data_IF_917818215513
#
_entry.id   IF_917818215513
#
_cell.length_a   1.000
_cell.length_b   1.000
_cell.length_c   1.000
_cell.angle_alpha   90.00
_cell.angle_beta   90.00
_cell.angle_gamma   90.00
#
_symmetry.space_group_name_H-M   'P 1'
#
loop_
_entity.id
_entity.type
_entity.pdbx_description
1 polymer ?
#
# COMPACT_ATOMS: atom_id res chain seq x y z
N UNK A 1 -43.84 15.78 -6.93
CA UNK A 1 -42.83 16.48 -6.52
C UNK A 1 -41.87 16.70 -7.76
N UNK A 2 -41.64 18.06 -7.58
CA UNK A 2 -41.07 19.08 -9.12
C UNK A 2 -39.38 18.00 -9.01
N UNK A 3 -39.07 18.10 -10.37
CA UNK A 3 -37.45 17.52 -11.04
C UNK A 3 -36.83 18.41 -10.12
N UNK A 4 -36.63 19.64 -10.22
CA UNK A 4 -36.05 20.49 -9.43
C UNK A 4 -35.68 20.84 -8.34
N UNK A 5 -36.54 19.90 -7.39
CA UNK A 5 -36.48 20.19 -5.90
C UNK A 5 -35.79 18.81 -5.67
N UNK A 6 -36.19 17.77 -6.11
CA UNK A 6 -35.31 16.18 -6.14
C UNK A 6 -33.87 17.08 -6.56
N UNK A 7 -33.42 17.20 -7.47
CA UNK A 7 -32.14 17.92 -7.19
C UNK A 7 -31.46 18.76 -6.47
N UNK A 8 -32.00 19.65 -6.05
CA UNK A 8 -31.52 20.31 -4.77
C UNK A 8 -31.84 19.98 -3.44
N UNK A 9 -32.61 18.79 -3.19
CA UNK A 9 -31.78 18.47 -2.26
C UNK A 9 -31.22 17.24 -1.95
N UNK A 10 -31.34 16.63 -2.73
CA UNK A 10 -29.63 15.69 -3.46
C UNK A 10 -28.24 16.36 -3.34
N UNK A 11 -28.19 17.46 -3.76
CA UNK A 11 -27.34 18.04 -3.88
C UNK A 11 -27.24 18.81 -2.00
N UNK A 12 -28.07 19.14 -1.45
CA UNK A 12 -28.09 19.44 0.28
C UNK A 12 -27.42 18.26 1.08
N UNK A 13 -28.01 17.24 0.21
CA UNK A 13 -27.30 15.86 0.83
C UNK A 13 -26.19 15.36 1.22
N UNK A 14 -25.56 15.81 -0.39
CA UNK A 14 -24.35 15.70 -0.88
C UNK A 14 -23.20 16.98 0.31
N UNK A 15 -23.60 17.79 0.26
CA UNK A 15 -23.31 19.10 1.10
C UNK A 15 -23.28 18.78 2.55
N UNK A 16 -23.96 17.91 3.22
CA UNK A 16 -24.10 17.55 4.36
C UNK A 16 -23.06 16.34 4.79
N UNK A 17 -23.22 15.15 3.99
CA UNK A 17 -21.96 14.50 3.71
C UNK A 17 -20.57 15.22 3.56
N UNK A 18 -20.43 15.96 2.71
CA UNK A 18 -19.42 16.86 2.67
C UNK A 18 -18.99 17.40 4.38
N UNK A 19 -19.84 18.06 4.73
CA UNK A 19 -19.82 18.68 6.57
C UNK A 19 -19.54 17.47 7.51
N UNK A 20 -20.29 16.49 7.24
CA UNK A 20 -19.81 15.47 8.17
C UNK A 20 -18.60 14.74 8.04
N UNK A 21 -17.81 14.40 7.06
CA UNK A 21 -17.07 14.87 6.86
C UNK A 21 -15.77 15.22 7.06
N UNK A 22 -15.96 16.68 6.70
CA UNK A 22 -14.95 17.62 7.30
C UNK A 22 -15.08 17.55 8.66
N UNK A 23 -16.01 17.40 9.31
CA UNK A 23 -15.67 16.91 10.69
C UNK A 23 -14.98 16.05 11.41
N UNK A 24 -14.86 15.31 10.88
CA UNK A 24 -14.50 13.80 10.94
C UNK A 24 -12.75 13.93 10.76
N UNK A 25 -12.42 14.56 10.22
CA UNK A 25 -11.11 14.45 9.67
C UNK A 25 -10.20 15.67 10.42
N UNK A 26 -9.38 15.68 11.15
CA UNK A 26 -8.53 16.33 11.81
C UNK A 26 -7.15 17.06 10.74
N UNK A 27 -7.57 18.42 9.65
CA UNK A 27 -6.67 18.59 9.07
C UNK A 27 -6.80 20.28 9.35
N UNK A 28 -7.01 20.69 10.83
CA UNK A 28 -7.17 22.38 11.05
C UNK A 28 -8.32 22.87 10.73
N UNK A 29 -9.32 22.37 10.13
CA UNK A 29 -10.34 23.69 10.06
C UNK A 29 -11.28 23.91 11.14
N UNK A 30 -11.81 25.45 11.44
CA UNK A 30 -12.62 26.04 12.62
C UNK A 30 -13.54 25.58 12.48
N UNK A 31 -13.91 24.88 13.60
CA UNK A 31 -15.36 24.18 13.86
C UNK A 31 -16.87 25.51 13.47
N UNK A 32 -16.05 26.77 13.65
CA UNK A 32 -16.99 28.02 13.53
C UNK A 32 -17.24 28.11 11.39
N UNK A 33 -16.35 27.69 11.24
CA UNK A 33 -16.59 27.51 9.44
C UNK A 33 -17.77 26.30 9.10
N UNK A 34 -17.17 24.98 9.52
CA UNK A 34 -17.98 23.93 9.29
C UNK A 34 -19.41 24.40 9.58
N UNK A 35 -19.67 25.17 11.47
CA UNK A 35 -21.09 25.36 11.59
C UNK A 35 -21.64 26.55 11.04
N UNK A 36 -21.13 27.38 10.12
CA UNK A 36 -21.38 28.18 9.14
C UNK A 36 -22.09 27.71 7.70
N UNK A 37 -21.10 26.36 7.53
CA UNK A 37 -21.28 25.87 5.93
C UNK A 37 -23.03 24.76 6.24
N UNK A 38 -23.08 24.21 7.29
CA UNK A 38 -23.40 23.42 8.21
C UNK A 38 -25.27 24.59 8.41
N UNK A 39 -25.15 25.71 8.97
CA UNK A 39 -26.12 26.20 8.98
C UNK A 39 -26.92 27.02 7.73
N UNK A 40 -26.40 27.08 6.88
CA UNK A 40 -26.34 27.62 5.20
C UNK A 40 -27.30 25.66 4.51
N UNK A 41 -26.59 25.17 4.95
CA UNK A 41 -27.21 24.25 4.49
C UNK A 41 -28.78 23.76 4.86
N UNK A 42 -28.90 23.68 6.34
CA UNK A 42 -30.34 23.80 6.64
C UNK A 42 -31.00 24.81 6.18
N UNK A 43 -30.94 26.21 5.95
CA UNK A 43 -31.55 26.98 5.43
C UNK A 43 -31.92 26.99 4.21
N UNK A 44 -31.13 26.70 3.22
CA UNK A 44 -31.27 25.90 1.70
C UNK A 44 -32.58 25.09 1.90
N UNK A 45 -31.92 23.65 2.90
CA UNK A 45 -33.29 22.71 2.84
C UNK A 45 -34.73 23.39 3.22
N UNK A 46 -34.89 24.05 4.67
CA UNK A 46 -36.00 24.65 4.66
C UNK A 46 -36.73 25.22 3.51
N UNK A 47 -35.49 26.07 2.88
CA UNK A 47 -36.50 26.95 1.57
C UNK A 47 -37.15 26.02 0.34
N UNK A 48 -36.07 24.63 0.30
CA UNK A 48 -36.19 23.71 -0.50
C UNK A 48 -37.64 23.08 -0.21
N UNK A 49 -38.00 22.75 0.99
CA UNK A 49 -38.85 21.93 1.53
C UNK A 49 -40.80 23.31 1.41
N UNK A 50 -40.46 24.26 1.62
CA UNK A 50 -41.46 25.37 1.63
C UNK A 50 -41.97 25.93 -0.03
N UNK A 51 -41.48 24.58 -1.03
CA UNK A 51 -41.15 25.26 -2.62
C UNK A 51 -40.84 26.82 -2.89
N UNK A 52 -39.65 27.03 -2.17
CA UNK A 52 -38.75 28.33 -2.63
C UNK A 52 -37.58 27.86 -3.23
N UNK A 53 -37.96 26.42 -4.39
CA UNK A 53 -36.59 25.51 -5.49
C UNK A 53 -35.45 26.82 -5.83
N UNK A 54 -36.25 27.88 -6.49
CA UNK A 54 -35.55 29.30 -7.02
C UNK A 54 -34.08 29.40 -6.22
N UNK A 55 -34.81 29.85 -4.98
CA UNK A 55 -34.43 30.74 -3.92
C UNK A 55 -33.07 29.83 -2.87
N UNK A 56 -33.72 28.59 -2.97
CA UNK A 56 -32.98 27.77 -2.39
C UNK A 56 -31.43 27.08 -3.22
N UNK A 57 -31.80 27.16 -4.36
CA UNK A 57 -30.60 27.16 -6.07
C UNK A 57 -29.80 28.06 -5.88
N UNK A 58 -30.32 29.53 -5.44
CA UNK A 58 -28.55 30.45 -5.48
C UNK A 58 -28.22 30.57 -4.36
N UNK A 59 -28.61 29.94 -2.94
CA UNK A 59 -28.02 29.76 -1.90
C UNK A 59 -26.94 28.55 -1.89
N UNK A 60 -27.48 27.93 -2.68
CA UNK A 60 -26.48 26.61 -2.98
C UNK A 60 -25.11 27.26 -4.09
N UNK A 61 -25.02 28.00 -4.61
CA UNK A 61 -23.90 28.43 -5.47
C UNK A 61 -23.16 29.25 -4.44
N UNK A 62 -23.35 29.89 -3.31
CA UNK A 62 -23.06 30.41 -2.29
C UNK A 62 -22.42 29.57 -1.46
N UNK A 63 -22.73 28.19 -1.66
CA UNK A 63 -22.24 27.51 -0.19
C UNK A 63 -21.52 26.62 -1.00
N UNK A 64 -21.54 26.64 -2.22
CA UNK A 64 -19.95 25.81 -3.61
C UNK A 64 -19.01 26.73 -3.14
N UNK A 65 -19.22 27.95 -3.35
CA UNK A 65 -18.42 28.55 -3.56
C UNK A 65 -17.17 28.95 -2.04
N UNK A 66 -18.15 28.57 -0.89
CA UNK A 66 -17.62 28.62 0.45
C UNK A 66 -17.11 27.01 0.43
N UNK A 67 -17.25 25.96 0.16
CA UNK A 67 -16.56 24.78 0.09
C UNK A 67 -15.59 24.81 -1.06
N UNK A 68 -15.39 25.83 -1.96
CA UNK A 68 -14.27 25.65 -3.27
C UNK A 68 -12.92 26.38 -1.88
N UNK A 69 -13.56 27.41 -1.08
CA UNK A 69 -12.91 27.96 -0.38
C UNK A 69 -12.26 27.34 0.79
N UNK A 70 -12.89 26.52 1.33
CA UNK A 70 -12.08 25.32 2.42
C UNK A 70 -11.63 24.79 2.04
N UNK A 71 -11.64 24.28 0.39
CA UNK A 71 -10.86 23.38 -0.30
C UNK A 71 -9.31 24.08 -0.65
N UNK A 72 -9.65 25.28 -0.88
CA UNK A 72 -8.00 25.92 -1.08
C UNK A 72 -7.23 26.65 -0.14
N UNK A 73 -8.20 26.57 0.99
CA UNK A 73 -7.14 26.61 2.09
C UNK A 73 -6.93 25.89 2.96
N UNK A 74 -7.36 24.31 3.10
CA UNK A 74 -6.72 23.32 3.88
C UNK A 74 -6.48 22.26 3.00
N UNK A 75 -6.45 21.78 1.65
CA UNK A 75 -6.23 20.88 1.29
C UNK A 75 -5.34 20.77 0.06
N UNK A 76 -4.80 22.27 -0.31
CA UNK A 76 -3.57 22.16 -1.26
C UNK A 76 -2.54 21.58 -0.88
N UNK A 77 -2.33 22.08 0.64
CA UNK A 77 -0.69 21.68 1.26
C UNK A 77 -0.75 20.94 2.23
N UNK A 78 -1.51 19.47 2.12
CA UNK A 78 -1.63 18.55 3.36
C UNK A 78 -0.48 17.93 3.50
N UNK A 79 0.15 18.61 5.23
CA UNK A 79 1.10 17.96 5.82
C UNK A 79 0.90 16.23 5.87
N UNK A 80 1.76 15.48 6.25
CA UNK A 80 1.51 13.84 6.55
C UNK A 80 0.78 13.91 7.36
N UNK A 81 0.57 14.38 8.75
CA UNK A 81 -0.24 14.16 9.15
C UNK A 81 -1.66 14.61 9.25
N UNK A 82 -2.01 15.42 8.33
CA UNK A 82 -3.16 15.85 7.47
C UNK A 82 -3.70 14.36 6.72
N UNK A 83 -2.66 14.16 5.85
CA UNK A 83 -3.00 12.39 5.12
C UNK A 83 -3.09 11.54 5.83
N UNK A 84 -2.75 11.47 7.00
CA UNK A 84 -2.38 10.09 7.95
C UNK A 84 -3.87 10.14 8.30
N UNK A 85 -4.64 11.86 8.72
CA UNK A 85 -5.78 11.92 9.27
C UNK A 85 -7.36 11.32 8.19
N UNK A 86 -6.90 12.11 7.07
CA UNK A 86 -7.49 11.24 5.56
C UNK A 86 -7.81 9.99 5.21
N UNK A 87 -6.41 9.51 5.09
CA UNK A 87 -6.53 8.51 5.31
C UNK A 87 -7.55 7.08 6.12
N UNK A 88 -7.42 7.64 7.22
CA UNK A 88 -7.95 7.20 8.51
C UNK A 88 -10.05 7.09 8.51
N UNK A 89 -10.31 8.37 7.96
CA UNK A 89 -11.78 8.64 7.72
C UNK A 89 -12.69 7.34 7.24
N UNK A 90 -13.67 7.19 8.09
CA UNK A 90 -14.80 6.15 7.67
C UNK A 90 -15.51 6.61 6.46
N UNK A 91 -15.38 7.63 5.94
CA UNK A 91 -15.94 7.95 4.65
C UNK A 91 -15.21 7.47 3.45
N UNK A 92 -13.81 7.19 3.82
CA UNK A 92 -13.14 6.83 2.60
C UNK A 92 -13.59 5.37 1.95
N UNK A 93 -13.51 5.13 0.68
CA UNK A 93 -13.88 3.73 -0.07
C UNK A 93 -12.99 2.46 1.14
N UNK A 94 -14.06 1.77 0.51
CA UNK A 94 -13.00 0.56 1.44
C UNK A 94 -13.06 -0.75 0.09
N UNK A 95 -11.90 -1.80 0.74
CA UNK A 95 -12.21 -2.48 -0.81
C UNK A 95 -13.40 -3.16 -1.02
N UNK A 96 -14.52 -3.83 -0.59
CA UNK A 96 -15.77 -3.48 -1.46
C UNK A 96 -15.95 -2.89 -2.15
N UNK A 97 -16.05 -1.32 -1.56
CA UNK A 97 -16.60 -0.23 -2.30
C UNK A 97 -15.55 -0.47 -4.09
N UNK A 98 -14.37 -0.52 -3.78
CA UNK A 98 -13.32 -0.10 -5.22
C UNK A 98 -13.56 -2.17 -5.60
N UNK A 99 -13.57 -2.93 -4.77
CA UNK A 99 -13.96 -4.44 -5.97
C UNK A 99 -15.41 -4.14 -6.54
N UNK A 100 -16.21 -3.80 -5.96
CA UNK A 100 -17.84 -3.35 -6.96
C UNK A 100 -17.65 -2.15 -8.21
N UNK A 101 -16.90 -1.30 -8.02
CA UNK A 101 -17.25 -0.18 -8.68
C UNK A 101 -15.82 -0.35 -9.70
N UNK A 102 -14.95 -0.92 -9.59
CA UNK A 102 -13.30 -0.70 -10.58
C UNK A 102 -13.47 -2.38 -11.22
N UNK A 103 -14.51 -3.38 -10.86
CA UNK A 103 -14.79 -4.50 -11.75
C UNK A 103 -16.12 -4.59 -11.47
N UNK A 104 -16.40 -6.15 -12.53
CA UNK A 104 -17.71 -6.16 -12.86
C UNK A 104 -17.83 -7.73 -12.10
N UNK A 105 -18.78 -7.87 -12.00
CA UNK A 105 -19.08 -9.22 -11.25
C UNK A 105 -18.62 -9.92 -10.32
N UNK A 106 -18.37 -9.04 -9.56
CA UNK A 106 -17.67 -9.43 -8.46
C UNK A 106 -18.06 -10.91 -7.48
N UNK A 107 -17.86 -11.35 -6.98
CA UNK A 107 -18.06 -12.75 -5.70
C UNK A 107 -17.13 -12.45 -5.25
N UNK A 108 -17.30 -12.24 -3.72
CA UNK A 108 -16.71 -13.09 -2.57
C UNK A 108 -16.87 -14.30 -2.28
N UNK A 109 -15.37 -14.77 -1.96
CA UNK A 109 -15.17 -16.27 -1.32
C UNK A 109 -14.92 -16.22 0.37
N UNK A 110 -16.66 -16.92 0.55
CA UNK A 110 -16.11 -16.79 2.06
C UNK A 110 -15.84 -18.28 2.01
N UNK A 111 -15.11 -17.90 3.41
CA UNK A 111 -14.20 -19.12 4.41
C UNK A 111 -14.96 -20.50 4.80
N UNK A 112 -14.09 -21.29 4.44
CA UNK A 112 -15.38 -22.79 4.58
C UNK A 112 -15.76 -22.80 5.77
N UNK A 113 -15.02 -22.32 7.44
CA UNK A 113 -15.93 -22.53 8.40
C UNK A 113 -15.78 -20.80 8.95
N UNK A 114 -16.99 -21.04 9.69
CA UNK A 114 -16.88 -19.48 10.51
C UNK A 114 -15.18 -19.54 11.50
N UNK A 115 -14.37 -20.31 11.84
CA UNK A 115 -13.04 -20.07 12.21
C UNK A 115 -11.92 -19.59 11.52
N UNK A 116 -12.11 -19.60 9.87
CA UNK A 116 -11.40 -19.43 9.29
C UNK A 116 -11.56 -18.51 8.04
N UNK A 117 -13.03 -17.64 8.55
CA UNK A 117 -13.66 -16.54 7.91
C UNK A 117 -13.44 -15.48 8.51
N UNK A 118 -11.76 -14.90 8.27
CA UNK A 118 -11.70 -13.17 8.24
C UNK A 118 -12.51 -12.53 7.99
N UNK A 119 -13.22 -11.55 8.65
CA UNK A 119 -13.66 -10.34 7.91
C UNK A 119 -12.90 -9.47 7.74
N UNK A 120 -11.49 -9.16 8.23
CA UNK A 120 -11.17 -8.01 8.31
C UNK A 120 -9.83 -8.19 6.78
N UNK A 121 -9.87 -9.72 6.03
CA UNK A 121 -9.69 -9.99 4.75
C UNK A 121 -10.66 -10.39 4.02
N UNK A 122 -10.67 -9.74 2.52
CA UNK A 122 -11.81 -10.65 1.46
C UNK A 122 -11.42 -11.02 0.94
N UNK A 123 -11.65 -12.11 0.00
CA UNK A 123 -11.14 -11.88 -1.36
C UNK A 123 -12.04 -12.59 -2.16
N UNK A 124 -12.08 -12.46 -3.51
CA UNK A 124 -13.34 -12.57 -4.29
C UNK A 124 -12.93 -13.06 -5.88
N UNK A 125 -13.53 -13.10 -7.01
CA UNK A 125 -13.32 -13.52 -8.22
C UNK A 125 -14.06 -12.11 -8.41
N UNK A 126 -13.48 -11.78 -9.89
CA UNK A 126 -13.71 -10.14 -10.62
C UNK A 126 -13.62 -10.51 -11.73
N UNK A 127 -14.20 -9.39 -12.86
CA UNK A 127 -13.58 -9.53 -14.18
C UNK A 127 -13.48 -8.12 -14.33
N UNK A 128 -12.36 -8.13 -15.02
CA UNK A 128 -11.72 -6.69 -15.57
C UNK A 128 -11.88 -6.73 -16.66
N UNK A 129 -12.25 -6.13 -18.12
CA UNK A 129 -12.61 -6.50 -19.55
C UNK A 129 -13.12 -7.62 -19.81
N UNK A 130 -12.42 -8.47 -20.09
CA UNK A 130 -12.48 -9.66 -20.73
C UNK A 130 -11.79 -10.61 -20.03
N UNK A 131 -11.84 -10.55 -18.91
CA UNK A 131 -10.44 -11.13 -18.37
C UNK A 131 -10.50 -11.34 -16.32
N UNK A 132 -10.89 -12.66 -15.91
CA UNK A 132 -10.73 -13.01 -14.66
C UNK A 132 -9.64 -12.34 -14.03
N UNK A 133 -10.20 -12.10 -12.52
CA UNK A 133 -9.18 -11.75 -12.12
C UNK A 133 -9.54 -12.32 -10.20
N UNK A 134 -8.59 -12.21 -9.45
CA UNK A 134 -8.87 -12.37 -7.84
C UNK A 134 -8.52 -11.10 -7.33
N UNK A 135 -9.12 -10.99 -6.65
CA UNK A 135 -9.33 -9.46 -5.61
C UNK A 135 -9.23 -9.86 -4.25
N UNK A 136 -8.14 -9.05 -3.60
CA UNK A 136 -7.98 -9.60 -2.30
C UNK A 136 -7.47 -8.63 -1.30
N UNK A 137 -8.10 -7.78 -0.19
CA UNK A 137 -8.12 -6.55 0.45
C UNK A 137 -8.48 -6.54 1.75
N UNK A 138 -7.87 -5.52 2.38
CA UNK A 138 -8.37 -5.43 3.75
C UNK A 138 -9.68 -4.77 3.81
N UNK A 139 -10.38 -5.42 4.64
CA UNK A 139 -11.87 -4.35 4.42
C UNK A 139 -12.11 -3.81 5.98
N UNK A 140 -11.83 -2.52 5.73
CA UNK A 140 -11.98 -1.92 7.06
C UNK A 140 -13.37 -2.37 7.92
N UNK A 141 -14.02 -2.22 7.28
CA UNK A 141 -15.37 -2.13 8.05
C UNK A 141 -15.82 -0.73 7.75
N UNK A 142 -17.55 -0.13 8.06
CA UNK A 142 -17.60 1.22 8.19
C UNK A 142 -18.45 1.04 9.68
N UNK A 143 -19.70 1.67 10.11
CA UNK A 143 -20.10 1.90 11.27
C UNK A 143 -20.55 0.58 11.73
N UNK A 144 -20.52 0.38 12.96
CA UNK A 144 -20.63 -0.84 13.42
C UNK A 144 -20.43 -2.00 12.79
N UNK A 145 -19.45 -2.17 12.43
CA UNK A 145 -18.42 -3.49 11.54
C UNK A 145 -17.05 -3.41 12.29
N UNK A 146 -16.76 -3.27 13.73
CA UNK A 146 -16.27 -3.08 14.72
C UNK A 146 -15.18 -4.68 14.47
N UNK A 147 -16.18 -6.00 14.58
CA UNK A 147 -15.90 -7.10 13.79
C UNK A 147 -14.77 -7.62 12.72
N UNK A 148 -14.56 -6.54 12.15
CA UNK A 148 -13.58 -6.77 10.81
C UNK A 148 -12.74 -5.62 11.59
N UNK A 149 -12.93 -5.37 12.60
CA UNK A 149 -11.34 -4.89 13.57
C UNK A 149 -10.54 -3.98 12.78
N UNK A 150 -10.78 -2.83 12.01
CA UNK A 150 -10.56 -1.93 10.95
C UNK A 150 -9.53 -2.05 10.18
N UNK A 151 -9.62 -3.30 9.68
CA UNK A 151 -9.34 -4.25 8.49
C UNK A 151 -7.77 -4.69 9.34
N UNK A 152 -7.68 -5.06 10.50
CA UNK A 152 -5.84 -5.72 11.02
C UNK A 152 -6.65 -7.07 10.61
N UNK A 153 -6.02 -7.71 10.38
CA UNK A 153 -6.21 -9.12 9.94
C UNK A 153 -5.96 -9.98 10.96
N UNK A 154 -6.42 -11.02 10.99
CA UNK A 154 -6.08 -12.01 12.12
C UNK A 154 -5.03 -13.06 11.24
N UNK A 155 -4.17 -14.18 12.00
CA UNK A 155 -3.67 -14.89 11.22
C UNK A 155 -4.65 -15.68 10.38
N UNK A 156 -5.56 -15.94 10.47
CA UNK A 156 -7.04 -17.03 9.39
C UNK A 156 -6.92 -16.02 8.18
N UNK A 157 -7.23 -14.17 8.53
CA UNK A 157 -7.19 -13.53 7.50
C UNK A 157 -5.90 -13.61 6.14
N UNK A 158 -4.44 -13.77 6.86
CA UNK A 158 -3.79 -14.39 5.73
C UNK A 158 -3.68 -15.44 5.29
N UNK A 159 -3.98 -17.02 6.01
CA UNK A 159 -4.34 -17.98 5.02
C UNK A 159 -5.36 -17.92 4.17
N UNK A 160 -6.58 -17.28 4.46
CA UNK A 160 -7.42 -16.89 3.43
C UNK A 160 -6.89 -16.08 2.36
N UNK A 161 -6.02 -14.86 2.08
CA UNK A 161 -5.20 -14.56 0.79
C UNK A 161 -4.28 -15.52 0.74
N UNK A 162 -3.71 -16.02 1.22
CA UNK A 162 -2.34 -17.39 0.82
C UNK A 162 -3.44 -18.34 -0.39
N UNK A 163 -4.55 -18.92 0.09
CA UNK A 163 -5.38 -19.57 -0.44
C UNK A 163 -6.11 -18.99 -1.73
N UNK A 164 -6.55 -17.64 -1.72
CA UNK A 164 -6.87 -16.73 -2.90
C UNK A 164 -5.76 -16.57 -3.82
N UNK A 165 -4.83 -16.30 -3.51
CA UNK A 165 -3.61 -16.63 -4.30
C UNK A 165 -3.16 -17.45 -4.65
N UNK A 166 -3.19 -18.82 -4.23
CA UNK A 166 -3.25 -20.01 -5.03
C UNK A 166 -4.09 -20.57 -5.85
N UNK A 167 -5.13 -19.91 -5.68
CA UNK A 167 -6.44 -20.43 -6.46
C UNK A 167 -6.25 -19.81 -7.85
N UNK A 168 -5.96 -18.53 -7.59
CA UNK A 168 -5.94 -17.52 -8.77
C UNK A 168 -3.94 -17.81 -9.72
N UNK A 169 -3.58 -18.41 -9.29
CA UNK A 169 -2.06 -19.17 -9.91
C UNK A 169 -2.48 -20.34 -10.60
N UNK A 170 -3.51 -21.51 -9.75
CA UNK A 170 -4.33 -22.31 -10.47
C UNK A 170 -5.11 -22.41 -11.59
N UNK A 171 -5.82 -21.09 -11.93
CA UNK A 171 -6.71 -20.47 -13.21
C UNK A 171 -5.51 -19.88 -13.77
N UNK A 172 -4.68 -19.40 -13.57
CA UNK A 172 -3.26 -18.87 -14.14
C UNK A 172 -4.30 -17.32 -14.82
N UNK A 173 -5.33 -16.44 -13.64
CA UNK A 173 -5.52 -15.31 -13.60
C UNK A 173 -4.32 -14.41 -12.77
N UNK A 174 -4.28 -12.92 -12.97
CA UNK A 174 -3.57 -11.83 -12.10
C UNK A 174 -4.81 -11.95 -11.37
N UNK A 175 -4.00 -11.27 -9.70
CA UNK A 175 -3.94 -10.85 -8.13
C UNK A 175 -4.14 -9.81 -8.35
N UNK A 176 -5.07 -8.93 -8.07
CA UNK A 176 -5.03 -7.55 -7.71
C UNK A 176 -5.58 -7.10 -5.95
N UNK A 177 -4.07 -6.34 -5.33
CA UNK A 177 -4.50 -6.36 -3.87
C UNK A 177 -4.88 -5.03 -3.73
N UNK A 178 -6.09 -4.85 -3.03
CA UNK A 178 -6.42 -3.52 -2.17
C UNK A 178 -5.57 -3.44 -0.90
N UNK A 179 -4.88 -2.64 -0.39
CA UNK A 179 -4.43 -2.15 1.11
C UNK A 179 -4.87 -0.63 1.79
N UNK A 180 -6.00 -1.33 2.68
CA UNK A 180 -6.27 -0.71 4.08
C UNK A 180 -6.18 -0.97 5.06
N UNK A 181 -5.14 -0.95 6.08
CA UNK A 181 -4.63 -1.39 7.01
C UNK A 181 -3.68 -1.35 7.96
N UNK A 182 -4.29 -0.77 9.31
CA UNK A 182 -3.35 -0.16 10.52
C UNK A 182 -2.21 -0.97 10.93
N UNK A 183 -2.27 -2.34 10.44
CA UNK A 183 -1.28 -3.29 10.82
C UNK A 183 -1.95 -4.57 11.31
N UNK A 184 -1.19 -5.81 11.32
CA UNK A 184 -1.95 -7.00 11.45
C UNK A 184 -2.08 -6.71 12.88
N UNK A 185 -3.30 -7.56 13.03
CA UNK A 185 -4.19 -7.78 14.78
C UNK A 185 -2.73 -8.29 15.61
N UNK A 186 -2.64 -7.28 16.81
CA UNK A 186 -1.49 -8.17 17.91
C UNK A 186 -2.54 -9.20 18.77
N UNK A 187 -1.86 -10.19 18.14
CA UNK A 187 -2.33 -11.95 18.97
C UNK A 187 -1.29 -12.10 19.73
N UNK A 188 -0.86 -12.21 20.77
CA UNK A 188 0.38 -12.90 21.15
C UNK A 188 0.67 -14.68 21.41
N UNK A 189 -0.54 -14.97 21.32
CA UNK A 189 -0.58 -16.43 21.14
C UNK A 189 -0.44 -16.87 19.98
N UNK A 190 -0.71 -16.14 19.19
CA UNK A 190 -0.52 -16.61 17.37
C UNK A 190 0.52 -16.54 16.16
N UNK A 191 1.54 -16.36 16.70
CA UNK A 191 3.08 -16.06 16.10
C UNK A 191 2.88 -15.17 14.63
N UNK A 192 2.23 -13.89 15.17
CA UNK A 192 1.43 -13.27 13.60
C UNK A 192 3.03 -13.27 12.65
N UNK A 193 4.04 -12.82 13.14
CA UNK A 193 5.50 -12.59 12.58
C UNK A 193 5.54 -14.13 11.36
N UNK A 194 5.50 -15.50 11.91
CA UNK A 194 5.87 -16.12 11.12
C UNK A 194 4.50 -16.37 10.10
N UNK A 195 3.66 -16.35 9.88
CA UNK A 195 2.13 -16.46 9.12
C UNK A 195 2.32 -15.01 8.25
N UNK A 196 2.79 -14.28 8.44
CA UNK A 196 3.43 -12.70 7.47
C UNK A 196 4.56 -13.40 6.81
N UNK A 197 5.76 -13.51 7.33
CA UNK A 197 6.84 -14.40 6.70
C UNK A 197 6.33 -15.24 5.60
N UNK A 198 5.07 -16.40 5.87
CA UNK A 198 4.97 -17.49 4.63
C UNK A 198 4.17 -16.74 4.19
N UNK A 199 3.40 -15.33 3.99
CA UNK A 199 2.53 -14.76 3.04
C UNK A 199 3.43 -13.91 2.08
N UNK A 200 4.43 -13.79 2.62
CA UNK A 200 5.82 -13.05 2.17
C UNK A 200 6.31 -14.12 1.06
N UNK A 201 6.59 -15.36 1.28
CA UNK A 201 7.32 -16.18 1.12
C UNK A 201 6.15 -16.83 -0.58
N UNK A 202 4.86 -16.78 0.13
CA UNK A 202 3.83 -17.06 -1.07
C UNK A 202 4.08 -16.24 -2.49
N UNK A 203 3.71 -14.62 -1.81
CA UNK A 203 3.70 -13.94 -2.95
C UNK A 203 5.15 -13.26 -4.17
N UNK A 204 6.37 -13.71 -3.46
CA UNK A 204 7.55 -14.12 -3.59
C UNK A 204 7.58 -14.96 -4.97
N UNK A 205 6.70 -16.19 -4.80
CA UNK A 205 7.46 -16.87 -5.89
C UNK A 205 5.28 -17.44 -6.39
N UNK A 206 4.38 -16.31 -6.47
CA UNK A 206 3.55 -16.21 -7.41
C UNK A 206 3.69 -15.76 -8.89
N UNK A 207 2.74 -17.39 -9.98
CA UNK A 207 3.28 -17.25 -11.12
C UNK A 207 2.74 -16.52 -12.21
N UNK A 208 1.62 -15.99 -11.39
CA UNK A 208 0.97 -15.01 -12.04
C UNK A 208 1.13 -13.59 -11.73
N UNK A 209 0.68 -12.67 -12.39
CA UNK A 209 0.82 -10.94 -12.42
C UNK A 209 0.45 -10.76 -10.98
N UNK A 210 0.93 -10.12 -10.48
CA UNK A 210 0.32 -9.36 -9.20
C UNK A 210 0.48 -7.78 -9.17
N UNK A 211 -0.77 -7.10 -9.29
CA UNK A 211 -0.83 -5.76 -8.83
C UNK A 211 -1.65 -5.15 -7.17
N UNK A 212 -0.57 -4.38 -7.01
CA UNK A 212 -1.32 -3.53 -5.82
C UNK A 212 -1.87 -1.97 -5.66
N UNK A 213 -2.58 -1.89 -4.72
CA UNK A 213 -3.12 -0.10 -4.33
C UNK A 213 -3.18 -0.27 -3.49
N UNK A 214 -2.57 0.53 -3.37
CA UNK A 214 -2.67 1.16 -1.36
C UNK A 214 -3.98 1.98 -1.51
N UNK A 215 -4.52 1.93 -1.00
CA UNK A 215 -6.14 2.67 -0.83
C UNK A 215 -6.29 3.42 0.25
N UNK A 216 -5.80 2.92 1.40
CA UNK A 216 -5.75 4.00 2.68
C UNK A 216 -4.75 3.79 3.69
N UNK A 217 -4.94 2.67 4.80
CA UNK A 217 -3.85 2.62 5.59
C UNK A 217 -2.99 1.54 5.05
N UNK A 218 -0.86 2.20 4.93
CA UNK A 218 -0.44 0.62 4.23
C UNK A 218 0.32 0.85 5.71
N UNK A 219 -0.40 0.27 6.58
CA UNK A 219 0.96 -0.55 8.11
C UNK A 219 1.16 -1.43 8.12
N UNK A 220 2.55 -1.37 8.04
CA UNK A 220 3.47 -2.06 8.32
C UNK A 220 3.73 -3.96 7.72
N UNK A 221 3.87 -4.79 8.82
CA UNK A 221 3.47 -5.87 8.09
C UNK A 221 2.56 -6.77 7.71
N UNK A 222 1.22 -5.94 8.39
CA UNK A 222 0.39 -6.29 8.36
C UNK A 222 -0.25 -6.04 6.90
N UNK A 223 0.09 -4.63 6.04
CA UNK A 223 0.25 -4.15 4.62
C UNK A 223 0.90 -5.35 3.96
N UNK A 224 2.57 -5.82 4.26
CA UNK A 224 3.22 -6.37 3.33
C UNK A 224 2.66 -7.41 3.60
N UNK A 225 1.77 -8.22 4.11
CA UNK A 225 1.21 -9.60 3.95
C UNK A 225 0.16 -9.92 3.18
N UNK A 226 -0.05 -8.70 2.09
CA UNK A 226 -0.43 -9.04 0.64
C UNK A 226 -0.11 -7.95 -0.55
N UNK A 227 0.81 -7.20 0.00
CA UNK A 227 1.60 -6.48 -1.08
C UNK A 227 2.79 -6.14 -1.63
N UNK A 228 3.26 -7.79 -1.47
CA UNK A 228 4.96 -8.56 -2.77
C UNK A 228 4.39 -8.76 -3.56
N UNK A 229 4.14 -8.17 -4.28
CA UNK A 229 3.18 -7.14 -5.70
C UNK A 229 4.23 -7.11 -6.87
N UNK A 230 3.81 -7.01 -7.95
CA UNK A 230 5.26 -6.78 -9.36
C UNK A 230 5.21 -5.19 -10.48
N UNK A 231 3.42 -4.96 -9.32
CA UNK A 231 3.17 -3.32 -9.75
C UNK A 231 2.67 -2.84 -8.45
N UNK A 232 2.93 -1.78 -7.79
CA UNK A 232 2.32 -0.99 -6.93
C UNK A 232 1.43 0.30 -6.84
N UNK A 233 0.67 0.70 -6.98
CA UNK A 233 -0.37 2.12 -7.02
C UNK A 233 -0.12 2.48 -5.96
N UNK A 234 -0.34 3.64 -5.63
CA UNK A 234 -0.71 4.15 -4.16
C UNK A 234 -1.68 5.56 -4.45
N UNK A 235 -3.07 5.53 -3.89
CA UNK A 235 -3.70 6.85 -3.83
C UNK A 235 -2.74 7.94 -3.34
N UNK A 236 -2.67 9.15 -3.03
CA UNK A 236 -2.35 10.15 -2.98
C UNK A 236 -3.05 10.90 -1.96
N UNK A 237 -3.62 9.97 -0.92
CA UNK A 237 -3.96 11.03 0.15
C UNK A 237 -4.31 9.24 0.81
N UNK A 238 -3.46 8.36 0.70
CA UNK A 238 -3.48 7.26 1.49
C UNK A 238 -1.30 7.23 2.08
N UNK A 239 -1.52 6.46 2.66
CA UNK A 239 0.33 6.54 3.44
C UNK A 239 0.66 4.98 3.48
N UNK A 240 1.80 4.87 3.37
CA UNK A 240 2.54 3.63 3.60
C UNK A 240 3.69 3.86 4.19
N UNK A 241 3.85 2.85 5.83
CA UNK A 241 4.87 3.17 6.94
C UNK A 241 5.11 2.08 7.40
N UNK A 242 6.30 2.14 8.34
CA UNK A 242 6.96 0.39 8.98
C UNK A 242 6.43 0.71 10.23
N UNK A 243 5.92 1.65 10.38
CA UNK A 243 5.30 2.32 11.89
C UNK A 243 4.28 3.42 11.82
N UNK A 244 3.25 3.31 12.91
CA UNK A 244 2.16 4.43 12.61
C UNK A 244 2.56 5.69 13.12
N UNK A 245 2.62 6.89 13.12
CA UNK A 245 2.60 7.96 13.35
C UNK A 245 2.91 7.83 15.29
N UNK A 246 1.92 7.88 15.29
CA UNK A 246 1.61 7.54 16.65
C UNK A 246 2.58 7.13 17.94
N UNK A 247 2.63 5.26 16.90
CA UNK A 247 4.46 5.21 17.46
C UNK A 247 5.60 5.27 17.18
N UNK A 248 5.71 6.18 16.19
CA UNK A 248 6.65 6.85 15.66
C UNK A 248 7.08 7.65 16.73
N UNK A 249 6.26 8.31 16.79
CA UNK A 249 5.95 9.69 18.25
C UNK A 249 6.41 8.91 19.70
N UNK A 250 5.85 7.95 19.71
CA UNK A 250 6.00 7.89 21.13
C UNK A 250 7.50 7.00 21.58
N UNK A 251 8.05 6.82 20.34
CA UNK A 251 9.73 6.27 20.56
C UNK A 251 10.62 7.49 20.71
N UNK A 252 10.21 8.50 19.79
CA UNK A 252 10.72 10.01 19.72
C UNK A 252 10.64 10.53 21.31
N UNK A 253 9.79 10.28 21.67
CA UNK A 253 8.93 11.31 23.32
C UNK A 253 10.15 10.40 24.10
N UNK A 254 10.72 9.02 24.03
CA UNK A 254 10.95 8.60 25.31
C UNK A 254 10.45 7.90 26.15
N UNK A 255 8.98 7.47 25.25
CA UNK A 255 7.91 7.22 26.35
C UNK A 255 7.36 7.45 27.53
N UNK A 256 7.54 9.44 27.11
CA UNK A 256 7.25 10.14 28.17
C UNK A 256 5.25 10.20 28.17
N UNK A 257 4.84 9.90 29.43
CA UNK A 257 3.54 10.05 29.61
C UNK A 257 2.26 10.83 28.86
N UNK A 258 3.04 12.01 27.98
CA UNK A 258 2.48 12.95 27.02
C UNK A 258 3.52 13.32 25.78
N UNK A 259 2.50 12.51 24.57
CA UNK A 259 3.10 13.02 23.60
C UNK A 259 2.65 14.34 22.93
N UNK A 260 3.46 15.18 22.33
CA UNK A 260 3.22 16.80 21.52
C UNK A 260 2.77 16.28 19.82
N UNK A 261 2.16 17.17 20.10
CA UNK A 261 1.82 17.69 18.58
C UNK A 261 3.03 17.81 17.76
N UNK A 262 3.97 18.30 18.45
CA UNK A 262 5.70 18.63 17.91
C UNK A 262 6.25 17.15 17.62
N UNK A 263 5.97 16.25 18.22
CA UNK A 263 6.39 15.24 18.35
C UNK A 263 5.85 13.64 17.52
N UNK A 264 4.58 13.93 17.35
CA UNK A 264 3.50 13.66 15.70
C UNK A 264 4.11 14.41 14.33
N UNK A 265 4.04 15.29 14.61
CA UNK A 265 4.54 15.89 13.32
C UNK A 265 6.02 15.70 13.23
N UNK A 266 7.14 15.45 13.92
CA UNK A 266 8.59 15.16 13.85
C UNK A 266 8.45 13.76 13.42
N UNK A 267 7.31 12.55 14.00
CA UNK A 267 7.57 11.50 13.27
C UNK A 267 6.76 11.03 12.12
N UNK A 268 6.03 11.97 11.71
CA UNK A 268 5.24 11.79 10.38
C UNK A 268 6.47 12.45 9.61
N UNK A 269 7.33 13.93 9.57
CA UNK A 269 8.05 14.19 8.35
C UNK A 269 8.75 12.80 8.29
N UNK A 270 10.04 12.14 9.76
CA UNK A 270 10.88 10.82 9.89
C UNK A 270 10.16 10.03 8.81
N UNK A 271 8.86 9.43 9.47
CA UNK A 271 8.73 8.18 8.86
C UNK A 271 8.44 8.62 7.20
N UNK A 272 8.50 9.50 6.39
CA UNK A 272 7.89 9.78 4.95
C UNK A 272 7.28 8.92 4.27
N UNK A 273 5.70 9.01 5.02
CA UNK A 273 4.50 8.28 4.32
C UNK A 273 4.09 8.50 3.36
N UNK A 274 4.46 9.72 2.62
CA UNK A 274 3.23 10.21 1.50
C UNK A 274 3.53 9.41 0.60
N UNK A 275 2.43 9.30 -0.37
CA UNK A 275 2.87 8.78 -1.74
C UNK A 275 3.87 8.95 -2.45
N UNK A 276 4.11 10.37 -2.74
CA UNK A 276 5.11 11.39 -3.22
C UNK A 276 6.54 10.67 -2.70
N UNK A 277 6.91 10.36 -1.62
CA UNK A 277 8.11 9.45 -0.65
C UNK A 277 8.15 8.47 -1.36
N UNK A 278 7.26 7.58 -1.12
CA UNK A 278 7.27 6.32 -1.45
C UNK A 278 7.38 6.05 -2.92
N UNK A 279 7.42 7.06 -4.02
CA UNK A 279 7.26 6.94 -5.17
C UNK A 279 9.02 7.43 -5.60
N UNK A 280 9.18 8.28 -4.34
CA UNK A 280 10.76 8.76 -4.93
C UNK A 280 12.10 7.73 -4.60
N UNK A 281 11.55 7.09 -3.21
CA UNK A 281 11.93 6.10 -2.81
C UNK A 281 12.10 4.67 -3.55
N UNK A 282 11.03 4.59 -4.67
CA UNK A 282 10.86 3.64 -5.55
C UNK A 282 10.14 2.27 -5.25
N UNK A 283 9.66 2.46 -4.24
CA UNK A 283 8.84 1.72 -3.24
C UNK A 283 7.40 1.60 -4.02
N UNK A 284 6.77 2.85 -4.45
CA UNK A 284 5.69 2.55 -5.34
C UNK A 284 5.73 3.02 -7.04
N UNK A 285 5.09 2.46 -7.86
CA UNK A 285 5.59 2.41 -9.50
C UNK A 285 4.46 3.28 -9.69
N UNK A 286 3.51 3.79 -8.83
CA UNK A 286 1.95 4.83 -10.07
C UNK A 286 1.28 5.40 -8.86
N UNK A 287 1.61 6.70 -8.93
CA UNK A 287 0.21 7.76 -7.95
C UNK A 287 -1.17 7.63 -8.58
N UNK A 288 -1.77 7.31 -7.69
CA UNK A 288 -3.63 8.11 -8.74
C UNK A 288 -3.46 9.40 -7.81
N UNK A 289 -4.04 10.16 -8.40
CA UNK A 289 -4.16 11.64 -8.11
C UNK A 289 -5.82 11.66 -7.19
N UNK A 290 -6.40 11.36 -6.31
CA UNK A 290 -7.48 11.68 -5.50
C UNK A 290 -8.28 13.36 -6.03
N UNK A 291 -9.51 13.21 -5.60
CA UNK A 291 -9.84 14.16 -5.71
C UNK A 291 -9.76 15.50 -4.68
N UNK A 292 -9.90 16.64 -4.44
CA UNK A 292 -9.19 17.62 -3.99
C UNK A 292 -9.60 17.35 -2.26
N UNK A 293 -10.91 16.77 -1.67
CA UNK A 293 -10.51 16.73 -0.63
C UNK A 293 -10.38 14.98 -0.32
N UNK A 294 -10.25 14.28 -0.71
CA UNK A 294 -10.06 12.93 -0.70
C UNK A 294 -10.81 11.93 -1.65
N UNK A 295 -11.37 10.90 -1.60
CA UNK A 295 -11.79 10.10 -1.84
C UNK A 295 -12.92 9.46 -1.30
N UNK A 296 -14.04 9.78 -1.58
CA UNK A 296 -15.27 8.87 -0.97
C UNK A 296 -16.12 8.28 -2.03
N UNK A 297 -17.02 7.78 -1.35
CA UNK A 297 -17.70 6.89 -2.15
C UNK A 297 -18.65 6.97 -3.38
N UNK A 298 -18.87 8.47 -3.36
CA UNK A 298 -19.64 8.80 -4.41
C UNK A 298 -19.03 9.28 -5.21
N UNK A 299 -17.63 9.63 -5.43
CA UNK A 299 -16.71 9.69 -6.25
C UNK A 299 -16.51 9.13 -7.45
N UNK A 300 -17.17 8.60 -8.64
CA UNK A 300 -17.64 7.86 -9.64
C UNK A 300 -16.31 7.91 -10.64
N UNK A 301 -16.05 8.99 -11.32
CA UNK A 301 -15.26 9.06 -12.16
C UNK A 301 -13.46 9.05 -11.18
N UNK A 302 -13.60 9.15 -9.80
CA UNK A 302 -12.18 8.38 -9.30
C UNK A 302 -12.01 6.96 -9.43
N UNK A 303 -12.92 6.23 -9.21
CA UNK A 303 -12.93 4.62 -9.78
C UNK A 303 -12.52 4.58 -10.52
N UNK A 304 -13.12 4.81 -11.79
CA UNK A 304 -12.58 5.04 -13.74
C UNK A 304 -10.85 4.99 -13.66
N UNK A 305 -10.35 6.12 -12.70
CA UNK A 305 -9.18 6.34 -12.45
C UNK A 305 -8.38 5.27 -12.04
N UNK A 306 -8.50 4.68 -10.89
CA UNK A 306 -8.21 3.10 -10.16
C UNK A 306 -7.90 2.27 -11.37
N UNK A 307 -9.46 2.30 -12.09
CA UNK A 307 -9.52 1.17 -12.84
C UNK A 307 -8.36 1.23 -14.10
N UNK A 308 -8.72 2.27 -14.54
CA UNK A 308 -7.16 2.74 -15.83
C UNK A 308 -5.94 2.41 -14.52
N UNK A 309 -5.53 2.61 -14.14
CA UNK A 309 -4.15 2.18 -12.99
C UNK A 309 -4.14 0.99 -12.80
N UNK A 310 -4.85 0.09 -12.79
CA UNK A 310 -5.06 -1.55 -12.15
C UNK A 310 -4.43 -2.22 -13.89
N UNK A 311 -5.31 -1.73 -15.01
CA UNK A 311 -5.06 -2.28 -16.38
C UNK A 311 -3.59 -1.76 -16.60
N UNK A 312 -3.04 -0.28 -16.80
CA UNK A 312 -1.64 -0.20 -16.57
C UNK A 312 -1.31 -0.69 -15.96
N UNK A 313 -1.19 -1.51 -15.00
CA UNK A 313 -0.16 -1.71 -14.18
C UNK A 313 -0.64 -3.24 -14.24
N UNK A 314 -1.17 -4.28 -14.87
CA UNK A 314 -1.53 -5.30 -15.65
C UNK A 314 -0.65 -5.56 -16.75
N UNK A 315 -0.73 -4.05 -17.68
CA UNK A 315 -0.01 -4.52 -18.81
C UNK A 315 1.31 -3.96 -18.73
N UNK A 316 2.19 -2.99 -17.73
CA UNK A 316 3.25 -3.23 -17.57
C UNK A 316 3.92 -4.10 -17.05
N UNK A 317 3.43 -5.21 -16.39
CA UNK A 317 3.69 -6.79 -15.84
C UNK A 317 4.04 -7.18 -17.16
N UNK A 318 3.18 -7.16 -18.23
CA UNK A 318 3.05 -8.39 -18.87
C UNK A 318 3.82 -7.78 -20.18
N UNK A 319 4.07 -6.60 -20.49
CA UNK A 319 5.29 -5.87 -21.28
C UNK A 319 6.26 -6.19 -20.82
N UNK A 320 6.94 -6.58 -19.50
CA UNK A 320 7.73 -6.32 -19.08
C UNK A 320 8.53 -7.39 -19.12
N UNK A 321 7.46 -9.09 -19.60
CA UNK A 321 8.38 -10.11 -19.59
C UNK A 321 7.65 -10.91 -20.90
N UNK A 322 6.80 -9.94 -21.89
CA UNK A 322 6.59 -10.26 -23.28
C UNK A 322 6.61 -8.93 -23.94
N UNK A 323 7.68 -8.95 -24.70
CA UNK A 323 7.75 -7.61 -25.76
C UNK A 323 7.10 -7.73 -26.76
N UNK A 324 6.48 -8.64 -27.12
CA UNK A 324 5.20 -8.91 -28.35
C UNK A 324 3.91 -8.40 -27.57
N UNK A 325 3.96 -8.32 -26.25
CA UNK A 325 2.00 -8.12 -25.55
C UNK A 325 1.54 -7.03 -26.52
N UNK A 326 0.47 -7.46 -27.11
CA UNK A 326 -0.87 -6.22 -27.58
C UNK A 326 -1.76 -6.05 -26.55
N UNK A 327 -1.73 -4.76 -26.02
CA UNK A 327 -2.97 -4.56 -24.99
C UNK A 327 -3.99 -4.31 -25.76
N UNK A 328 -5.62 -5.32 -25.33
CA UNK A 328 -6.34 -5.11 -25.99
C UNK A 328 -7.55 -6.02 -24.57
N UNK A 329 -9.00 -4.64 -25.16
CA UNK A 329 -9.44 -5.20 -23.71
C UNK A 329 -10.54 -6.60 -24.21
N UNK A 330 -10.57 -6.68 -25.80
CA UNK A 330 -11.54 -7.41 -25.98
C UNK A 330 -10.58 -9.06 -25.99
N UNK A 331 -9.28 -9.27 -25.97
CA UNK A 331 -8.71 -10.41 -25.69
C UNK A 331 -9.04 -10.90 -24.20
N UNK A 332 -9.65 -11.96 -24.37
CA UNK A 332 -9.57 -12.62 -23.40
C UNK A 332 -8.11 -13.21 -23.02
N UNK A 333 -8.01 -13.78 -21.61
CA UNK A 333 -7.16 -14.08 -20.99
C UNK A 333 -5.69 -13.33 -21.21
N UNK A 334 -5.63 -12.33 -21.35
CA UNK A 334 -4.65 -11.70 -21.85
C UNK A 334 -3.43 -11.38 -20.84
N UNK A 335 -3.80 -11.49 -19.83
CA UNK A 335 -2.80 -11.19 -18.56
C UNK A 335 -2.20 -13.00 -18.18
N UNK A 336 -3.13 -13.45 -19.20
CA UNK A 336 -2.34 -15.12 -18.53
C UNK A 336 -1.09 -15.66 -18.78
N UNK A 337 -0.44 -16.11 -18.47
CA UNK A 337 1.06 -16.71 -18.50
C UNK A 337 1.56 -17.48 -19.42
N UNK A 338 2.15 -17.62 -20.18
CA UNK A 338 2.29 -18.65 -20.87
C UNK A 338 3.80 -19.84 -19.95
N UNK A 339 4.06 -20.56 -19.76
CA UNK A 339 4.60 -21.74 -18.85
C UNK A 339 6.19 -20.79 -19.43
N UNK A 340 6.46 -20.52 -20.46
CA UNK A 340 7.78 -19.94 -20.04
C UNK A 340 8.12 -18.75 -19.92
N UNK A 341 6.89 -17.51 -19.81
CA UNK A 341 7.00 -16.40 -19.16
C UNK A 341 7.16 -16.40 -17.62
N UNK A 342 6.60 -17.39 -17.15
CA UNK A 342 6.79 -17.29 -15.58
C UNK A 342 8.34 -17.17 -14.54
N UNK A 343 9.45 -17.80 -15.32
CA UNK A 343 10.63 -17.76 -15.01
C UNK A 343 10.75 -16.29 -14.96
N UNK A 344 10.54 -15.61 -16.16
CA UNK A 344 10.85 -13.69 -16.25
C UNK A 344 10.18 -13.18 -15.16
N UNK A 345 9.03 -13.48 -15.18
CA UNK A 345 8.05 -12.64 -14.10
C UNK A 345 9.04 -12.73 -12.40
N UNK A 346 9.13 -14.11 -11.85
CA UNK A 346 9.76 -14.22 -11.02
C UNK A 346 11.22 -13.45 -10.46
N UNK A 347 12.15 -13.76 -11.64
CA UNK A 347 13.16 -12.82 -11.69
C UNK A 347 12.83 -11.09 -11.42
N UNK A 348 11.96 -11.05 -12.64
CA UNK A 348 11.80 -9.58 -11.97
C UNK A 348 11.44 -8.75 -10.91
N UNK A 349 10.52 -9.70 -10.12
CA UNK A 349 9.96 -9.59 -8.58
C UNK A 349 11.17 -9.72 -8.26
N UNK A 350 11.81 -10.76 -8.13
CA UNK A 350 12.90 -10.58 -7.16
C UNK A 350 14.07 -9.67 -7.01
N UNK A 351 13.88 -9.44 -8.89
CA UNK A 351 14.94 -7.74 -8.92
C UNK A 351 14.40 -6.65 -8.16
N UNK A 352 12.70 -6.52 -8.63
CA UNK A 352 12.54 -5.34 -7.73
C UNK A 352 13.18 -4.78 -6.14
N UNK A 353 12.47 -6.27 -5.51
CA UNK A 353 12.52 -6.17 -3.81
C UNK A 353 14.07 -6.36 -3.62
N UNK A 354 14.89 -6.55 -4.48
CA UNK A 354 16.25 -6.90 -4.22
C UNK A 354 17.02 -5.58 -4.26
N UNK A 355 16.09 -4.69 -4.88
CA UNK A 355 16.74 -3.30 -5.28
C UNK A 355 16.29 -2.03 -4.04
N UNK A 356 15.44 -2.59 -3.24
CA UNK A 356 14.87 -1.69 -2.24
C UNK A 356 15.80 -1.50 -0.92
N UNK A 357 16.01 -0.78 -0.82
CA UNK A 357 17.02 0.28 0.61
C UNK A 357 18.76 0.61 -0.60
N UNK A 358 18.80 1.70 0.75
CA UNK A 358 20.19 2.70 -0.02
C UNK A 358 21.15 1.89 1.05
N UNK A 359 21.95 1.26 0.71
CA UNK A 359 23.60 0.85 1.60
C UNK A 359 24.64 1.36 1.12
N UNK A 360 25.24 1.87 2.15
CA UNK A 360 26.53 2.70 1.53
C UNK A 360 27.87 1.29 1.13
N UNK A 361 27.84 0.91 0.69
CA UNK A 361 29.19 -0.39 -0.02
C UNK A 361 30.21 0.63 -0.06
N UNK A 362 31.64 0.22 0.63
CA UNK A 362 32.89 0.41 -0.39
C UNK A 362 32.43 0.09 -1.95
N UNK A 363 33.30 0.83 -2.56
CA UNK A 363 33.63 0.58 -3.65
C UNK A 363 33.92 -0.94 -3.80
N UNK A 364 34.88 -1.12 -3.12
CA UNK A 364 35.28 -2.68 -2.98
C UNK A 364 34.20 -3.52 -2.68
N UNK A 365 33.25 -3.63 -1.64
CA UNK A 365 31.83 -4.17 -1.86
C UNK A 365 31.11 -4.27 -3.37
N UNK A 366 31.04 -3.00 -3.65
CA UNK A 366 30.88 -3.04 -5.14
C UNK A 366 31.52 -4.03 -6.07
N UNK A 367 32.52 -3.75 -6.52
CA UNK A 367 33.42 -4.95 -6.94
C UNK A 367 32.99 -6.29 -6.49
N UNK A 368 32.98 -6.66 -5.18
CA UNK A 368 32.98 -8.24 -5.16
C UNK A 368 31.44 -8.64 -5.08
N UNK A 369 30.36 -7.53 -5.38
CA UNK A 369 28.85 -7.62 -5.65
C UNK A 369 29.27 -7.93 -6.93
N UNK A 370 29.65 -7.19 -7.78
CA UNK A 370 29.38 -6.97 -9.41
C UNK A 370 30.30 -8.66 -9.75
N UNK A 371 31.44 -8.57 -9.49
CA UNK A 371 32.46 -9.95 -9.37
C UNK A 371 31.15 -11.44 -9.05
N UNK A 372 30.30 -11.07 -8.14
CA UNK A 372 29.79 -12.14 -7.22
C UNK A 372 28.84 -12.36 -8.04
N UNK A 373 27.87 -11.63 -9.25
CA UNK A 373 27.04 -11.87 -10.28
C UNK A 373 28.04 -12.41 -11.76
N UNK A 374 28.89 -11.74 -12.08
CA UNK A 374 29.63 -12.28 -12.92
C UNK A 374 29.76 -13.94 -12.88
N UNK A 375 30.32 -14.25 -11.79
CA UNK A 375 30.72 -15.68 -11.35
C UNK A 375 29.67 -16.66 -10.98
N UNK A 376 28.21 -15.71 -10.98
CA UNK A 376 27.09 -16.94 -11.33
C UNK A 376 26.70 -17.34 -12.68
N UNK A 377 27.51 -16.70 -13.76
CA UNK A 377 27.86 -17.10 -14.90
C UNK A 377 28.27 -18.16 -15.22
N UNK A 378 27.75 -19.52 -15.35
CA UNK A 378 28.04 -20.35 -15.90
C UNK A 378 29.52 -20.69 -16.69
N UNK A 379 29.76 -20.33 -17.76
CA UNK A 379 30.68 -20.00 -18.51
C UNK A 379 32.08 -19.01 -17.48
N UNK A 380 31.79 -17.87 -16.72
CA UNK A 380 32.70 -17.33 -16.01
C UNK A 380 33.35 -17.64 -15.45
N UNK A 381 32.53 -18.83 -14.02
CA UNK A 381 32.55 -19.90 -13.76
C UNK A 381 33.85 -20.65 -13.58
N UNK A 382 33.06 -21.40 -14.74
CA UNK A 382 34.40 -22.32 -15.15
C UNK A 382 35.75 -21.96 -15.89
N UNK A 383 35.77 -20.45 -16.19
CA UNK A 383 36.97 -20.40 -16.46
C UNK A 383 38.10 -19.45 -15.33
N UNK A 384 37.18 -18.84 -14.42
CA UNK A 384 38.18 -18.41 -13.34
C UNK A 384 38.10 -18.68 -11.81
N UNK A 385 37.79 -20.27 -12.09
CA UNK A 385 37.88 -20.92 -11.28
C UNK A 385 39.24 -21.74 -11.02
N UNK A 386 40.39 -21.99 -12.14
CA UNK A 386 41.68 -22.03 -11.48
C UNK A 386 42.54 -21.18 -11.08
N UNK A 387 41.67 -19.55 -11.59
CA UNK A 387 42.99 -19.10 -10.85
C UNK A 387 42.47 -18.37 -9.50
N UNK A 388 41.13 -18.12 -8.95
CA UNK A 388 40.95 -18.37 -7.68
C UNK A 388 41.89 -19.65 -6.40
N UNK A 389 41.59 -20.84 -7.08
CA UNK A 389 42.46 -21.55 -6.13
C UNK A 389 44.32 -21.43 -6.39
N UNK A 390 44.97 -20.66 -7.17
CA UNK A 390 46.24 -20.29 -7.16
C UNK A 390 46.51 -18.62 -6.33
N UNK A 391 45.59 -18.11 -6.04
CA UNK A 391 45.58 -16.77 -5.30
C UNK A 391 45.32 -16.97 -4.12
N UNK A 392 44.21 -18.43 -3.80
CA UNK A 392 44.01 -18.87 -2.05
C UNK A 392 45.59 -19.26 -1.91
N UNK A 393 46.07 -20.08 -2.95
CA UNK A 393 47.33 -20.67 -2.51
C UNK A 393 48.55 -19.84 -2.18
N UNK A 394 48.45 -18.95 -3.01
CA UNK A 394 49.37 -18.08 -2.46
C UNK A 394 48.85 -16.95 -0.98
N UNK A 395 48.06 -16.88 -1.16
CA UNK A 395 47.55 -16.13 0.15
C UNK A 395 47.79 -16.92 1.39
N UNK A 396 47.70 -18.23 1.40
CA UNK A 396 47.80 -19.59 2.35
C UNK A 396 48.72 -19.48 2.72
N UNK A 397 50.05 -19.18 1.58
CA UNK A 397 51.73 -19.30 1.71
C UNK A 397 52.09 -18.16 2.63
N UNK A 398 51.25 -16.89 2.45
CA UNK A 398 52.01 -15.48 3.29
C UNK A 398 51.18 -16.10 4.45
N UNK A 399 50.22 -16.35 4.89
CA UNK A 399 49.68 -16.38 6.18
C UNK A 399 50.87 -17.57 7.13
N UNK A 400 51.42 -18.12 6.41
CA UNK A 400 52.09 -19.04 7.15
C UNK A 400 53.79 -18.61 7.79
N UNK A 401 54.01 -17.84 6.63
CA UNK A 401 55.04 -16.96 6.80
C UNK A 401 54.87 -16.04 8.10
N UNK A 402 53.94 -15.33 8.11
CA UNK A 402 53.40 -14.21 9.33
C UNK A 402 53.33 -15.44 11.08
N UNK A 403 53.09 -16.11 10.28
CA UNK A 403 52.90 -17.33 11.89
C UNK A 403 54.52 -17.81 12.34
N UNK A 404 55.62 -17.89 11.55
CA UNK A 404 56.67 -18.18 11.55
C UNK A 404 57.22 -17.09 12.59
N UNK A 405 56.86 -16.26 11.69
CA UNK A 405 57.79 -14.74 12.71
C UNK A 405 57.20 -14.35 13.61
N UNK A 406 56.00 -14.64 13.93
CA UNK A 406 55.71 -14.34 15.34
C UNK A 406 55.96 -15.17 16.90
N UNK A 407 56.13 -16.51 16.61
CA UNK A 407 56.50 -17.49 17.34
C UNK A 407 57.99 -17.15 17.58
N UNK A 408 58.96 -16.50 16.91
CA UNK A 408 60.01 -15.87 17.32
C UNK A 408 59.97 -15.20 18.13
N UNK A 409 59.06 -14.38 18.53
CA UNK A 409 59.42 -13.08 19.56
C UNK A 409 58.74 -12.80 21.24
N UNK A 410 58.24 -14.37 21.07
CA UNK A 410 57.99 -14.48 22.85
C UNK A 410 58.46 -14.94 23.77
N UNK A 411 59.52 -14.28 23.94
CA UNK A 411 60.14 -14.86 25.21
C UNK A 411 60.96 -13.32 26.12
N UNK A 412 60.57 -13.39 27.17
CA UNK A 412 60.99 -12.41 28.63
C UNK A 412 60.02 -11.52 28.93
N UNK A 413 59.25 -11.55 29.48
CA UNK A 413 58.95 -10.86 30.97
C UNK A 413 58.04 -10.75 31.80
N UNK A 414 57.79 -10.49 33.08
CA UNK A 414 57.48 -11.46 34.11
C UNK A 414 55.99 -10.50 34.95
N UNK A 415 55.54 -11.64 35.31
CA UNK A 415 54.52 -11.17 36.23
C UNK A 415 54.40 -10.41 37.49
N UNK A 416 53.70 -9.61 37.15
CA UNK A 416 52.88 -8.68 38.75
C UNK A 416 51.97 -8.57 39.02
N UNK A 417 51.01 -8.68 39.95
CA UNK A 417 49.92 -8.82 40.08
C UNK A 417 49.21 -7.43 40.48
N UNK A 418 48.07 -6.82 39.96
CA UNK A 418 46.93 -6.35 41.32
C UNK A 418 45.94 -6.56 40.23
#
# INVERSE_FOLDING_TARGET
>A
MDLDKKIILRKIEEGKDIVSYLKDIDIGIPSAEISRISFKLQEAENLARNDNSTIAGNKLNSIDDLFAGVRKSYFLNLSPRKIDSISRSDQRPKTLDYAREVFEDFEEIKGFNANSADPAVVCGFARLDSNNIMVIGHEKGGFNEDFRRGGSALPQGNLKAIRAMKLAEKFGIPVVTFIDTPGSWPLEEYLPAQRIAKNLEVQYLLKVPHVSVVIGEGGSGGALAIDVCDYRIMLDKAYYSVISISGGAAIIARDKRHISEADLDRAAKNLRITADNARKLGVVDRIVKEPAIGARKNDKDFYLDVREAVIEGLHTVKKNISPFFIPDSKIRDSWKLKKYQVPALLRKRYRKYKKIGVYHTSISDKIRHFMGELYRIKWVHTVFTPLRKSVEFVKNLKIREKEEVSLLKAEVQPTVLS
#
